data_IF_150049380274
#
_entry.id   IF_150049380274
#
_cell.length_a   1.000
_cell.length_b   1.000
_cell.length_c   1.000
_cell.angle_alpha   90.00
_cell.angle_beta   90.00
_cell.angle_gamma   90.00
#
_symmetry.space_group_name_H-M   'P 1'
#
loop_
_entity.id
_entity.type
_entity.pdbx_description
1 polymer ?
#
# COMPACT_ATOMS: atom_id res chain seq x y z
N UNK A 1 12.28 18.42 -7.88
CA UNK A 1 11.02 17.99 -8.16
C UNK A 1 10.55 16.65 -7.13
N UNK A 2 10.09 17.38 -5.47
CA UNK A 2 9.83 16.49 -4.74
C UNK A 2 9.96 14.91 -4.79
N UNK A 3 9.45 14.53 -5.96
CA UNK A 3 9.12 12.78 -6.65
C UNK A 3 11.12 12.03 -6.41
N UNK A 4 11.89 12.92 -6.93
CA UNK A 4 13.74 12.57 -6.55
C UNK A 4 13.55 12.33 -5.26
N UNK A 5 12.95 13.09 -4.05
CA UNK A 5 12.93 12.91 -3.00
C UNK A 5 12.04 12.33 -1.88
N UNK A 6 11.20 11.06 -2.77
CA UNK A 6 10.39 10.54 -2.52
C UNK A 6 9.31 11.01 -1.36
N UNK A 7 9.71 12.06 -1.40
CA UNK A 7 8.51 12.64 -0.38
C UNK A 7 7.54 13.94 -0.88
N UNK A 8 5.70 13.45 -0.18
CA UNK A 8 5.48 14.88 -0.69
C UNK A 8 5.93 15.82 0.58
N UNK A 9 5.71 17.09 0.06
CA UNK A 9 5.76 18.65 0.90
C UNK A 9 4.64 19.15 0.62
N UNK A 10 4.51 20.58 1.32
CA UNK A 10 3.40 21.52 1.50
C UNK A 10 3.75 22.18 -0.19
N UNK A 11 4.62 22.34 -1.25
CA UNK A 11 5.03 23.07 -2.58
C UNK A 11 4.24 21.91 -3.46
N UNK A 12 3.69 20.74 -3.09
CA UNK A 12 3.18 19.31 -4.25
C UNK A 12 1.90 19.47 -4.07
N UNK A 13 1.44 20.69 -2.91
CA UNK A 13 -0.36 20.69 -2.58
C UNK A 13 -0.84 21.67 -3.23
N UNK A 14 -1.79 21.10 -3.65
CA UNK A 14 -2.66 22.36 -4.79
C UNK A 14 -3.66 23.09 -4.02
N UNK A 15 -4.17 24.06 -4.40
CA UNK A 15 -5.05 25.23 -3.99
C UNK A 15 -6.11 24.19 -3.86
N UNK A 16 -7.07 24.12 -2.95
CA UNK A 16 -8.43 23.27 -3.34
C UNK A 16 -9.25 23.56 -4.38
N UNK A 17 -9.36 25.07 -4.89
CA UNK A 17 -10.05 25.21 -6.48
C UNK A 17 -9.52 24.35 -7.47
N UNK A 18 -8.16 24.38 -7.13
CA UNK A 18 -7.47 24.18 -8.62
C UNK A 18 -7.50 22.11 -8.38
N UNK A 19 -7.69 21.67 -7.54
CA UNK A 19 -7.60 20.73 -7.52
C UNK A 19 -9.25 20.11 -8.04
N UNK A 20 -9.88 20.84 -7.21
CA UNK A 20 -11.27 20.56 -7.86
C UNK A 20 -11.58 20.74 -8.94
N UNK A 21 -11.27 21.39 -9.65
CA UNK A 21 -10.96 21.81 -11.41
C UNK A 21 -10.43 20.91 -11.91
N UNK A 22 -9.20 19.88 -11.43
CA UNK A 22 -8.53 18.89 -12.32
C UNK A 22 -8.87 17.20 -11.71
N UNK A 23 -10.00 17.43 -10.54
CA UNK A 23 -9.62 15.59 -9.73
C UNK A 23 -9.94 14.90 -10.65
N UNK A 24 -11.45 15.46 -11.27
CA UNK A 24 -11.57 14.31 -12.42
C UNK A 24 -11.09 13.75 -13.30
N UNK A 25 -10.07 14.40 -13.87
CA UNK A 25 -8.89 14.02 -14.82
C UNK A 25 -8.06 13.03 -14.21
N UNK A 26 -7.17 13.84 -12.99
CA UNK A 26 -5.93 13.24 -12.18
C UNK A 26 -6.85 11.84 -11.88
N UNK A 27 -8.07 11.60 -11.10
CA UNK A 27 -8.59 10.36 -10.92
C UNK A 27 -8.59 9.60 -11.94
N UNK A 28 -9.11 9.68 -13.13
CA UNK A 28 -8.99 8.87 -14.54
C UNK A 28 -7.30 8.79 -14.35
N UNK A 29 -6.17 9.51 -15.04
CA UNK A 29 -5.15 9.13 -15.08
C UNK A 29 -4.29 7.82 -13.69
N UNK A 30 -4.82 8.09 -13.04
CA UNK A 30 -4.45 7.09 -11.56
C UNK A 30 -4.95 6.01 -11.42
N UNK A 31 -6.09 5.67 -12.59
CA UNK A 31 -7.09 4.18 -12.45
C UNK A 31 -6.25 3.51 -12.76
N UNK A 32 -4.59 3.58 -14.01
CA UNK A 32 -4.06 2.71 -14.65
C UNK A 32 -3.07 2.13 -13.44
N UNK A 33 -2.49 3.25 -13.19
CA UNK A 33 -1.20 3.01 -12.37
C UNK A 33 -2.01 2.03 -10.76
N UNK A 34 -3.21 2.74 -10.44
CA UNK A 34 -3.84 1.56 -9.29
C UNK A 34 -3.97 0.24 -9.74
N UNK A 35 -3.96 0.01 -11.08
CA UNK A 35 -4.54 -1.46 -11.82
C UNK A 35 -3.30 -2.08 -12.00
N UNK A 36 -1.87 -1.13 -12.10
CA UNK A 36 -1.10 -2.01 -12.10
C UNK A 36 -0.52 -2.36 -10.55
N UNK A 37 -1.02 -2.15 -9.94
CA UNK A 37 -0.41 -2.05 -8.49
C UNK A 37 -1.33 -2.54 -7.67
N UNK A 38 -2.39 -2.98 -7.78
CA UNK A 38 -3.21 -3.75 -7.18
C UNK A 38 -3.17 -5.61 -7.31
N UNK A 39 -3.30 -6.03 -6.51
CA UNK A 39 -3.01 -7.70 -6.20
C UNK A 39 -4.16 -8.07 -4.83
N UNK A 40 -5.12 -9.20 -5.61
CA UNK A 40 -5.74 -9.67 -4.47
C UNK A 40 -5.13 -11.35 -4.40
N UNK A 41 -4.96 -11.48 -2.66
CA UNK A 41 -4.45 -12.73 -2.11
C UNK A 41 -5.55 -13.54 -1.52
N UNK A 42 -6.08 -14.45 -2.31
CA UNK A 42 -7.26 -15.58 -1.57
C UNK A 42 -8.41 -14.55 -2.05
N UNK A 43 -9.52 -14.95 -1.15
CA UNK A 43 -10.70 -14.75 -1.00
C UNK A 43 -11.06 -13.09 -0.94
N UNK A 44 -10.28 -12.40 -0.65
CA UNK A 44 -10.85 -11.19 0.13
C UNK A 44 -9.10 -10.38 0.54
N UNK A 45 -8.10 -10.54 0.74
CA UNK A 45 -7.49 -9.60 0.59
C UNK A 45 -7.42 -8.80 -0.71
N UNK A 46 -6.76 -7.84 -0.31
CA UNK A 46 -6.32 -6.82 -1.98
C UNK A 46 -5.10 -5.81 -0.94
N UNK A 47 -3.79 -6.38 -2.16
CA UNK A 47 -2.86 -5.23 -1.69
C UNK A 47 -3.00 -4.38 -3.08
N UNK A 48 -2.98 -3.18 -2.52
CA UNK A 48 -2.53 -2.04 -2.82
C UNK A 48 -1.12 -1.33 -2.58
N UNK A 49 0.13 -1.61 -3.42
CA UNK A 49 1.28 -1.17 -3.99
C UNK A 49 1.02 0.15 -4.23
N UNK A 50 1.79 0.91 -2.82
CA UNK A 50 1.31 2.67 -2.72
C UNK A 50 2.84 3.28 -3.72
N UNK A 51 2.81 4.11 -4.03
CA UNK A 51 3.72 5.43 -4.45
C UNK A 51 3.53 6.54 -4.44
N UNK A 52 4.42 7.48 -4.77
CA UNK A 52 4.29 9.08 -4.52
C UNK A 52 2.78 9.55 -5.10
N UNK A 53 2.37 9.03 -6.16
CA UNK A 53 1.20 9.49 -7.26
C UNK A 53 0.37 8.79 -6.42
N UNK A 54 -0.23 7.51 -5.74
CA UNK A 54 -0.96 7.46 -5.12
C UNK A 54 -1.49 7.51 -3.52
N UNK A 55 -0.05 8.00 -3.27
CA UNK A 55 -0.47 9.08 -1.77
C UNK A 55 -0.40 10.59 -2.23
N UNK A 56 -0.05 11.27 -3.58
CA UNK A 56 -0.41 12.47 -3.27
C UNK A 56 -1.38 12.80 -3.95
N UNK A 57 -2.69 11.56 -4.31
CA UNK A 57 -4.11 11.76 -5.21
C UNK A 57 -4.42 11.38 -3.57
N UNK A 58 -4.29 10.91 -2.22
CA UNK A 58 -4.74 10.44 -1.36
C UNK A 58 -4.82 11.58 -0.37
N UNK A 59 -3.58 12.45 -0.03
CA UNK A 59 -3.93 13.65 0.53
C UNK A 59 -4.88 14.49 -0.22
N UNK A 60 -4.56 14.84 -1.26
CA UNK A 60 -5.54 15.56 -1.82
C UNK A 60 -7.05 15.36 -1.97
N UNK A 61 -7.56 13.96 -1.97
CA UNK A 61 -8.80 13.60 -1.81
C UNK A 61 -9.02 13.45 -0.44
N UNK A 62 -8.45 13.26 0.69
CA UNK A 62 -8.85 13.78 2.50
C UNK A 62 -9.38 15.16 2.27
N UNK A 63 -8.02 16.10 1.77
CA UNK A 63 -8.17 17.26 2.36
C UNK A 63 -9.64 18.22 1.25
N UNK A 64 -10.10 17.60 0.35
CA UNK A 64 -10.76 17.73 -0.70
C UNK A 64 -12.28 17.48 -0.43
N UNK A 65 -12.69 16.06 0.51
CA UNK A 65 -13.75 15.66 1.18
C UNK A 65 -14.18 16.48 2.86
N UNK A 66 -12.64 16.71 3.64
CA UNK A 66 -13.28 17.24 4.48
C UNK A 66 -13.31 18.52 4.47
N UNK A 67 -13.13 19.24 2.90
CA UNK A 67 -13.01 20.73 3.40
C UNK A 67 -11.62 21.29 3.96
N UNK A 68 -10.82 20.80 4.27
CA UNK A 68 -9.27 20.50 4.82
C UNK A 68 -9.04 21.93 4.22
N UNK A 69 -8.24 23.00 5.35
CA UNK A 69 -7.52 23.78 4.76
C UNK A 69 -5.87 23.41 5.47
N UNK A 70 -5.21 24.71 5.43
CA UNK A 70 -3.82 25.14 5.40
C UNK A 70 -3.53 24.25 6.78
N UNK A 71 -4.14 24.38 7.77
CA UNK A 71 -3.65 23.86 8.89
C UNK A 71 -3.56 22.24 8.89
N UNK A 72 -4.41 21.70 8.34
CA UNK A 72 -4.60 20.23 8.17
C UNK A 72 -3.20 19.34 7.37
N UNK A 73 -3.02 20.02 6.37
CA UNK A 73 -1.87 19.72 5.10
C UNK A 73 -0.55 18.87 6.06
N UNK A 74 -0.25 19.77 7.17
CA UNK A 74 0.76 19.45 7.61
C UNK A 74 0.56 17.90 8.08
N UNK A 75 -0.64 17.67 9.26
CA UNK A 75 -1.33 16.04 8.97
C UNK A 75 -1.17 15.17 8.51
N UNK A 76 -2.05 15.28 7.18
CA UNK A 76 -1.86 14.58 5.93
C UNK A 76 -0.71 14.26 5.40
N UNK A 77 -0.09 14.86 5.14
CA UNK A 77 1.63 14.88 4.86
C UNK A 77 2.33 14.09 5.89
N UNK A 78 1.83 13.77 6.79
CA UNK A 78 2.68 12.89 8.01
C UNK A 78 2.26 11.62 7.81
N UNK A 79 0.64 12.01 7.90
CA UNK A 79 0.30 10.53 7.96
C UNK A 79 0.31 9.87 6.85
N UNK A 80 0.68 10.10 4.97
CA UNK A 80 0.59 9.86 3.82
C UNK A 80 1.97 9.52 3.30
N UNK A 81 2.66 10.75 4.00
CA UNK A 81 4.36 10.37 3.65
C UNK A 81 5.18 8.82 3.91
N UNK A 82 4.92 8.47 5.05
CA UNK A 82 5.23 6.99 5.40
C UNK A 82 5.01 5.98 4.69
N UNK A 83 3.82 6.03 3.54
CA UNK A 83 3.13 4.89 2.75
C UNK A 83 4.23 4.85 1.26
N UNK A 84 5.29 6.04 1.21
CA UNK A 84 5.57 6.38 0.11
C UNK A 84 7.00 5.43 -0.18
N UNK A 85 7.30 4.56 -1.24
CA UNK A 85 8.08 3.81 -1.25
C UNK A 85 10.25 4.40 -0.91
N UNK A 86 10.92 4.39 -0.34
CA UNK A 86 11.68 4.85 -0.22
C UNK A 86 13.09 4.68 -1.68
N UNK A 87 12.77 3.57 -2.41
CA UNK A 87 13.86 3.38 -3.24
C UNK A 87 14.82 1.61 -2.55
N UNK A 88 14.33 1.40 -1.71
CA UNK A 88 14.81 -0.16 -1.01
C UNK A 88 13.58 -0.41 -0.21
N UNK A 89 13.05 -0.31 -0.77
CA UNK A 89 11.63 -1.50 0.04
C UNK A 89 10.58 -1.20 -0.80
N UNK A 90 9.02 -2.23 -1.02
CA UNK A 90 8.15 -1.95 -1.33
C UNK A 90 7.15 -1.22 -0.02
N UNK A 91 5.82 -0.63 -0.52
CA UNK A 91 4.97 -0.19 0.77
C UNK A 91 3.56 -0.64 0.13
N UNK A 92 3.01 -0.99 0.93
CA UNK A 92 1.24 -1.63 0.56
C UNK A 92 0.48 -1.17 1.54
N UNK A 93 -1.04 -0.97 1.16
CA UNK A 93 -2.02 -1.00 1.95
C UNK A 93 -3.11 -2.53 2.17
N UNK A 94 -2.71 -3.31 2.79
CA UNK A 94 -3.64 -4.84 2.84
C UNK A 94 -5.42 -4.26 3.38
N UNK A 95 -6.10 -4.72 2.56
CA UNK A 95 -7.57 -4.43 2.40
C UNK A 95 -8.21 -5.59 2.80
N UNK A 96 -8.62 -6.16 4.12
CA UNK A 96 -9.99 -7.08 3.87
C UNK A 96 -11.16 -6.44 3.87
N UNK A 97 -11.68 -6.66 2.45
CA UNK A 97 -12.58 -6.45 1.38
C UNK A 97 -13.77 -7.50 1.74
N UNK A 98 -14.57 -7.35 2.78
CA UNK A 98 -15.90 -7.97 3.16
C UNK A 98 -17.04 -7.05 3.47
N UNK A 99 -17.74 -7.62 2.45
CA UNK A 99 -18.85 -6.57 2.27
C UNK A 99 -20.18 -6.92 3.18
N UNK A 100 -20.19 -7.94 3.74
CA UNK A 100 -21.29 -8.42 4.17
C UNK A 100 -20.97 -8.41 6.41
N UNK A 101 -21.58 -7.44 6.69
CA UNK A 101 -21.30 -7.20 7.88
C UNK A 101 -21.28 -8.19 9.09
N UNK A 102 -21.97 -9.67 8.74
CA UNK A 102 -21.92 -10.19 10.28
C UNK A 102 -20.88 -10.99 9.90
N UNK A 103 -20.32 -11.28 8.57
CA UNK A 103 -19.42 -12.35 7.95
C UNK A 103 -18.46 -11.31 8.31
N UNK A 104 -17.98 -9.96 7.91
CA UNK A 104 -16.70 -9.35 8.23
C UNK A 104 -16.10 -9.14 9.57
N UNK A 105 -17.27 -9.29 10.34
CA UNK A 105 -16.81 -9.15 11.90
C UNK A 105 -16.25 -10.77 12.47
N UNK A 106 -17.10 -11.96 11.80
CA UNK A 106 -16.89 -13.09 12.65
C UNK A 106 -15.21 -13.46 11.58
N UNK A 107 -15.02 -13.01 10.47
CA UNK A 107 -13.39 -13.26 9.83
C UNK A 107 -12.69 -12.93 10.77
N UNK A 108 -12.49 -11.32 10.49
CA UNK A 108 -11.64 -10.33 11.03
C UNK A 108 -11.22 -10.66 12.19
N UNK A 109 -12.65 -11.49 13.06
CA UNK A 109 -12.05 -11.91 14.49
C UNK A 109 -11.21 -13.10 14.72
N UNK A 110 -10.92 -13.95 13.39
CA UNK A 110 -10.00 -14.53 13.44
C UNK A 110 -8.73 -14.65 12.73
N UNK A 111 -8.46 -13.33 12.70
CA UNK A 111 -7.30 -13.03 11.90
C UNK A 111 -6.39 -11.53 12.51
N UNK A 112 -6.61 -11.71 14.03
CA UNK A 112 -5.65 -10.73 14.91
C UNK A 112 -4.03 -11.81 14.26
N UNK A 113 -3.16 -10.42 14.17
CA UNK A 113 -1.91 -10.22 13.77
C UNK A 113 -1.82 -10.73 12.58
N UNK A 114 -2.43 -10.85 11.01
CA UNK A 114 -2.51 -11.29 9.78
C UNK A 114 -0.98 -10.75 9.18
N UNK A 115 -1.58 -8.95 9.67
CA UNK A 115 -0.41 -8.57 9.45
C UNK A 115 1.39 -8.74 9.15
N UNK A 116 1.63 -9.54 10.62
CA UNK A 116 2.91 -10.31 10.90
C UNK A 116 2.85 -11.38 10.04
N UNK A 117 2.42 -11.73 9.13
CA UNK A 117 2.50 -12.94 8.44
C UNK A 117 2.75 -12.76 6.99
N UNK A 118 2.60 -11.51 6.38
CA UNK A 118 2.67 -11.29 5.30
C UNK A 118 4.41 -11.46 4.84
N UNK A 119 4.51 -12.40 3.33
CA UNK A 119 5.55 -11.83 3.27
C UNK A 119 5.79 -12.17 1.41
N UNK A 120 6.55 -11.60 0.80
CA UNK A 120 7.61 -11.15 -0.29
C UNK A 120 8.47 -12.31 -0.84
N UNK A 121 7.78 -13.48 -1.74
CA UNK A 121 9.43 -14.36 -1.95
C UNK A 121 9.49 -13.85 -3.40
N UNK A 122 10.97 -13.71 -3.49
CA UNK A 122 11.94 -13.45 -4.59
C UNK A 122 12.69 -14.61 -4.83
N UNK A 123 12.49 -15.24 -5.64
CA UNK A 123 13.31 -16.92 -6.10
C UNK A 123 13.24 -17.20 -4.98
N UNK A 124 14.42 -17.63 -4.15
CA UNK A 124 14.83 -18.77 -2.46
C UNK A 124 14.63 -16.95 -1.67
N UNK A 125 14.52 -16.12 -1.82
CA UNK A 125 14.78 -14.91 -0.79
C UNK A 125 13.18 -15.02 -0.50
N UNK A 126 12.76 -14.69 1.04
CA UNK A 126 11.66 -14.31 1.81
C UNK A 126 11.92 -13.28 2.38
N UNK A 127 11.19 -12.09 1.75
CA UNK A 127 11.30 -10.47 2.99
C UNK A 127 9.93 -10.73 3.36
N UNK A 128 9.86 -10.22 4.66
CA UNK A 128 8.58 -10.49 5.72
C UNK A 128 8.23 -9.25 5.69
N UNK A 129 7.13 -8.43 5.46
CA UNK A 129 6.26 -7.42 5.49
C UNK A 129 6.92 -7.02 7.15
N UNK A 130 6.33 -5.31 7.29
CA UNK A 130 6.76 -4.58 8.81
C UNK A 130 5.19 -3.95 8.42
N UNK A 131 4.54 -4.16 9.45
CA UNK A 131 3.85 -3.19 9.80
C UNK A 131 4.52 -2.25 10.29
N UNK A 132 3.23 -0.86 9.75
CA UNK A 132 3.60 0.45 10.17
C UNK A 132 3.62 0.82 11.80
N UNK A 133 3.92 1.15 12.23
CA UNK A 133 4.41 1.01 13.59
C UNK A 133 3.18 1.39 14.66
N UNK A 134 2.90 2.91 14.04
CA UNK A 134 2.11 3.75 15.33
C UNK A 134 0.51 3.59 14.79
N UNK A 135 -0.13 2.54 14.31
CA UNK A 135 -1.06 1.93 14.45
C UNK A 135 -1.50 0.85 14.65
N UNK A 136 -1.82 0.40 15.77
CA UNK A 136 -2.42 -0.89 16.87
C UNK A 136 -3.65 -0.99 15.35
N UNK A 137 -3.70 -2.27 15.07
CA UNK A 137 -4.39 -2.40 13.79
C UNK A 137 -4.81 -4.06 13.98
N UNK A 138 -4.81 -4.15 15.15
CA UNK A 138 -5.30 -5.88 15.87
C UNK A 138 -5.83 -5.04 17.28
N UNK A 139 -7.31 -5.06 17.73
CA UNK A 139 -7.20 -4.11 18.72
C UNK A 139 -7.06 -5.20 20.11
N UNK A 140 -7.66 -4.89 21.43
CA UNK A 140 -7.85 -5.62 22.97
C UNK A 140 -8.04 -7.21 22.59
N UNK A 141 -9.49 -6.89 21.78
CA UNK A 141 -10.10 -8.29 21.79
C UNK A 141 -9.28 -9.17 20.73
N UNK A 142 -8.12 -8.79 19.92
CA UNK A 142 -7.56 -9.71 18.87
C UNK A 142 -8.14 -9.66 17.59
N UNK A 143 -9.16 -8.71 17.62
CA UNK A 143 -9.96 -8.25 16.42
C UNK A 143 -8.67 -7.71 15.46
N UNK A 144 -8.62 -8.15 13.76
CA UNK A 144 -8.29 -7.25 13.16
C UNK A 144 -8.66 -6.07 12.47
N UNK A 145 -7.95 -5.08 11.94
CA UNK A 145 -8.41 -4.31 11.44
C UNK A 145 -8.78 -4.64 9.92
N UNK A 146 -9.62 -4.17 9.74
CA UNK A 146 -10.10 -4.06 7.93
C UNK A 146 -9.09 -3.51 6.85
N UNK A 147 -7.83 -2.72 8.00
CA UNK A 147 -6.45 -1.96 6.73
C UNK A 147 -5.72 -2.13 7.40
N UNK A 148 -4.21 -2.54 6.58
CA UNK A 148 -3.01 -2.17 7.68
C UNK A 148 -2.02 -1.72 6.40
N UNK A 149 -1.22 -1.08 7.02
CA UNK A 149 -0.07 -0.58 6.14
C UNK A 149 0.89 -1.19 6.89
N UNK A 150 1.77 -1.77 5.44
CA UNK A 150 3.15 -3.32 5.23
C UNK A 150 4.02 -2.31 4.43
N UNK A 151 5.30 -2.57 4.86
CA UNK A 151 6.52 -2.49 4.67
C UNK A 151 7.72 -3.38 4.06
N UNK A 152 8.08 -3.33 2.76
CA UNK A 152 9.01 -4.35 2.06
C UNK A 152 10.02 -4.84 2.39
N UNK A 153 11.18 -4.01 3.33
CA UNK A 153 12.63 -3.74 3.57
C UNK A 153 13.46 -4.79 2.52
N UNK A 154 14.11 -4.20 1.58
CA UNK A 154 14.77 -5.02 0.23
C UNK A 154 16.57 -5.05 0.44
N UNK A 155 17.10 -5.89 0.42
CA UNK A 155 18.76 -5.68 0.52
C UNK A 155 18.93 -5.89 -1.18
N UNK A 156 20.07 -5.66 -1.46
CA UNK A 156 20.88 -5.22 -2.89
C UNK A 156 20.44 -6.24 -3.42
N UNK A 157 20.52 -7.52 -3.05
CA UNK A 157 20.46 -8.68 -3.76
C UNK A 157 19.29 -8.94 -3.88
N UNK A 158 18.25 -9.29 -3.16
CA UNK A 158 16.73 -8.83 -3.58
C UNK A 158 16.10 -8.34 -4.46
N UNK A 159 16.74 -6.96 -4.52
CA UNK A 159 16.09 -5.57 -5.51
C UNK A 159 16.48 -5.81 -6.72
N UNK A 160 17.98 -6.73 -6.55
CA UNK A 160 18.26 -6.95 -7.89
C UNK A 160 17.48 -7.97 -8.86
N UNK A 161 17.50 -9.28 -8.06
CA UNK A 161 16.72 -10.29 -8.23
C UNK A 161 15.01 -10.53 -8.49
N UNK A 162 14.55 -9.01 -8.05
CA UNK A 162 13.16 -8.43 -8.44
C UNK A 162 13.41 -7.95 -9.54
N UNK A 163 14.06 -7.18 -10.08
CA UNK A 163 14.45 -6.65 -11.38
C UNK A 163 14.30 -8.11 -12.82
N UNK A 164 15.20 -9.14 -12.50
CA UNK A 164 14.91 -10.24 -13.48
C UNK A 164 13.89 -10.57 -13.76
N UNK A 165 13.44 -10.82 -15.10
CA UNK A 165 12.24 -11.53 -15.15
C UNK A 165 12.37 -12.78 -14.91
N UNK A 166 13.39 -13.76 -15.32
CA UNK A 166 13.26 -14.86 -14.74
C UNK A 166 13.08 -15.60 -13.32
N UNK A 167 13.40 -14.50 -12.50
CA UNK A 167 13.18 -14.63 -11.09
C UNK A 167 11.49 -14.61 -10.65
N UNK A 168 11.13 -15.89 -9.94
CA UNK A 168 9.76 -16.05 -9.34
C UNK A 168 9.72 -15.03 -8.42
N UNK A 169 8.00 -14.26 -8.34
CA UNK A 169 7.84 -13.40 -7.19
C UNK A 169 6.38 -13.44 -6.78
N UNK A 170 6.78 -13.67 -5.76
CA UNK A 170 5.21 -14.26 -4.98
C UNK A 170 4.26 -13.45 -3.87
N UNK A 171 3.75 -12.61 -3.88
CA UNK A 171 2.95 -12.08 -2.07
C UNK A 171 2.06 -12.99 -1.71
N UNK A 172 2.64 -13.60 -0.57
CA UNK A 172 1.53 -14.21 0.38
C UNK A 172 1.18 -14.07 1.99
N UNK A 173 -0.02 -14.68 2.30
CA UNK A 173 -0.37 -14.31 3.77
C UNK A 173 -0.36 -15.77 4.41
N UNK A 174 0.58 -15.85 5.25
CA UNK A 174 0.49 -17.28 6.03
C UNK A 174 0.21 -17.36 7.20
N UNK A 175 -0.94 -16.51 7.62
CA UNK A 175 -1.69 -16.41 8.71
C UNK A 175 -2.68 -17.85 8.86
N UNK A 176 -2.78 -18.87 9.76
CA UNK A 176 -3.51 -20.33 10.23
C UNK A 176 -4.46 -20.16 9.51
N UNK A 177 -5.72 -18.70 9.83
CA UNK A 177 -6.74 -18.85 9.21
C UNK A 177 -7.27 -18.36 8.11
N UNK A 178 -5.83 -17.80 7.09
CA UNK A 178 -5.98 -17.35 6.01
C UNK A 178 -4.88 -17.15 5.06
N UNK A 179 -4.12 -18.90 4.87
CA UNK A 179 -3.43 -19.11 4.12
C UNK A 179 -3.04 -18.93 3.08
N UNK A 180 -3.46 -18.01 2.25
CA UNK A 180 -2.95 -17.66 0.60
C UNK A 180 -1.88 -17.29 0.09
N UNK A 181 -1.47 -17.08 -1.34
CA UNK A 181 -0.67 -16.64 -1.88
C UNK A 181 -0.65 -16.33 -3.53
N UNK A 182 -0.10 -15.18 -4.15
CA UNK A 182 -0.26 -15.27 -5.55
C UNK A 182 1.26 -14.98 -6.29
N UNK A 183 0.98 -15.07 -7.22
CA UNK A 183 2.49 -14.85 -7.96
C UNK A 183 2.08 -13.57 -9.13
N UNK A 184 3.13 -12.68 -9.10
CA UNK A 184 2.68 -11.12 -9.25
C UNK A 184 2.84 -11.21 -10.77
N UNK A 185 2.47 -10.61 -11.43
CA UNK A 185 2.30 -10.43 -13.04
C UNK A 185 3.50 -9.58 -13.65
N UNK A 186 3.89 -10.08 -14.56
CA UNK A 186 4.87 -8.88 -15.36
C UNK A 186 5.06 -7.66 -15.47
N UNK A 187 3.44 -7.07 -15.44
CA UNK A 187 2.78 -6.06 -15.96
C UNK A 187 2.86 -4.92 -14.28
N UNK A 188 2.55 -6.24 -12.90
CA UNK A 188 2.87 -5.41 -11.65
C UNK A 188 4.49 -5.57 -11.44
N UNK A 189 5.13 -6.13 -11.66
CA UNK A 189 6.20 -6.53 -11.48
C UNK A 189 6.77 -4.76 -11.88
N UNK A 190 6.94 -4.80 -13.20
CA UNK A 190 7.56 -3.54 -14.27
C UNK A 190 6.76 -2.25 -12.98
N UNK A 191 5.70 -2.37 -13.09
CA UNK A 191 5.27 -1.10 -12.32
C UNK A 191 5.77 -1.29 -10.59
N UNK A 192 6.09 -2.02 -10.08
CA UNK A 192 6.87 -1.96 -8.82
C UNK A 192 8.50 -1.55 -9.07
N UNK A 193 8.94 -2.25 -9.52
CA UNK A 193 10.55 -2.54 -9.93
C UNK A 193 10.70 -0.08 -9.81
N UNK A 194 9.76 0.49 -10.57
CA UNK A 194 10.25 1.73 -10.74
C UNK A 194 10.43 2.29 -9.39
N UNK A 195 9.95 2.11 -8.50
CA UNK A 195 10.09 2.34 -6.92
C UNK A 195 11.72 2.11 -6.21
N UNK A 196 12.39 1.29 -7.03
CA UNK A 196 13.57 0.78 -6.31
C UNK A 196 14.56 1.76 -7.34
N UNK A 197 15.70 1.76 -6.44
CA UNK A 197 17.36 2.36 -6.83
C UNK A 197 17.83 1.20 -7.63
#
# INVERSE_FOLDING_TARGET
MSATERRLTRADIMAPEAYAAERRQRRRALMTVKTDRRLEVGPFASFYFENYDTMWHQVHEMLHIEKGGEEQIAGELAAYNPLIPQGREFVATLMLEIEEPDRRDRELAGLGGIEETVTLRIGTSVVRAVPEADLERTDEDGKASSVHFLHFPLTKSQAKDFGNASVDVMLGIEHPNYAHMTRLSERIRQALATDLD
#
